data_IF_696132918077
#
_entry.id   IF_696132918077
#
_cell.length_a   1.000
_cell.length_b   1.000
_cell.length_c   1.000
_cell.angle_alpha   90.00
_cell.angle_beta   90.00
_cell.angle_gamma   90.00
#
_symmetry.space_group_name_H-M   'P 1'
#
loop_
_entity.id
_entity.type
_entity.pdbx_description
1 polymer ?
#
# COMPACT_ATOMS: atom_id res chain seq x y z
N UNK A 1 7.80 -31.23 6.78
CA UNK A 1 7.95 -29.82 6.66
C UNK A 1 9.36 -29.22 5.74
N UNK A 2 10.42 -30.68 5.29
CA UNK A 2 11.54 -30.48 4.54
C UNK A 2 11.44 -30.03 3.39
N UNK A 3 10.22 -30.31 2.94
CA UNK A 3 9.61 -30.59 1.35
C UNK A 3 9.72 -28.85 0.74
N UNK A 4 9.44 -28.20 1.21
CA UNK A 4 9.12 -26.78 1.13
C UNK A 4 10.32 -25.76 1.16
N UNK A 5 10.99 -26.26 2.20
CA UNK A 5 11.92 -25.70 2.97
C UNK A 5 13.71 -26.17 1.54
N UNK A 6 13.79 -26.94 1.73
CA UNK A 6 14.40 -27.57 0.01
C UNK A 6 14.47 -27.06 -1.30
N UNK A 7 13.17 -26.77 -1.63
CA UNK A 7 12.98 -25.95 -3.07
C UNK A 7 13.24 -24.42 -2.71
N UNK A 8 13.11 -23.96 -1.58
CA UNK A 8 13.32 -22.79 -1.14
C UNK A 8 15.04 -22.73 -1.49
N UNK A 9 15.74 -23.73 -0.88
CA UNK A 9 17.22 -23.49 -0.25
C UNK A 9 17.76 -23.65 -1.63
N UNK A 10 17.17 -24.75 -2.76
CA UNK A 10 17.32 -24.55 -4.33
C UNK A 10 17.77 -23.36 -4.80
N UNK A 11 16.59 -22.84 -4.57
CA UNK A 11 15.69 -21.77 -5.63
C UNK A 11 16.55 -20.15 -5.10
N UNK A 12 17.29 -20.28 -4.51
CA UNK A 12 17.95 -19.32 -3.78
C UNK A 12 18.23 -18.22 -4.41
N UNK A 13 19.04 -18.75 -5.71
CA UNK A 13 20.07 -17.81 -6.44
C UNK A 13 18.94 -17.48 -6.90
N UNK A 14 18.30 -17.68 -7.82
CA UNK A 14 16.93 -17.09 -8.45
C UNK A 14 15.99 -16.26 -7.77
N UNK A 15 15.76 -17.09 -6.51
CA UNK A 15 15.19 -15.55 -5.85
C UNK A 15 15.79 -14.39 -5.22
N UNK A 16 17.12 -14.29 -5.02
CA UNK A 16 17.79 -13.13 -4.28
C UNK A 16 18.33 -12.76 -5.47
N UNK A 17 18.48 -13.65 -6.61
CA UNK A 17 18.53 -12.64 -7.70
C UNK A 17 18.52 -11.25 -8.34
N UNK A 18 19.16 -10.26 -8.68
CA UNK A 18 18.37 -8.72 -8.91
C UNK A 18 16.89 -9.03 -9.55
N UNK A 19 16.88 -9.60 -10.63
CA UNK A 19 15.44 -10.33 -11.34
C UNK A 19 14.56 -10.49 -10.48
N UNK A 20 14.78 -11.62 -9.12
CA UNK A 20 13.68 -12.25 -8.80
C UNK A 20 13.47 -11.35 -7.32
N UNK A 21 14.28 -10.44 -7.09
CA UNK A 21 13.70 -9.60 -6.27
C UNK A 21 13.37 -8.43 -6.88
N UNK A 22 13.55 -8.04 -7.95
CA UNK A 22 11.95 -6.92 -8.81
C UNK A 22 11.01 -7.42 -8.71
N UNK A 23 10.47 -8.66 -9.29
CA UNK A 23 9.83 -9.75 -9.73
C UNK A 23 8.42 -9.93 -8.12
N UNK A 24 9.00 -10.44 -7.12
CA UNK A 24 8.48 -10.82 -5.77
C UNK A 24 8.32 -8.95 -5.22
N UNK A 25 9.28 -7.86 -5.39
CA UNK A 25 8.93 -6.62 -5.21
C UNK A 25 8.08 -5.97 -5.72
N UNK A 26 8.04 -6.30 -7.01
CA UNK A 26 6.70 -6.00 -7.61
C UNK A 26 5.35 -6.24 -7.28
N UNK A 27 5.27 -7.79 -6.74
CA UNK A 27 4.37 -8.10 -6.45
C UNK A 27 3.59 -7.72 -5.01
N UNK A 28 4.62 -7.54 -3.99
CA UNK A 28 4.49 -7.64 -2.93
C UNK A 28 3.70 -5.70 -2.53
N UNK A 29 4.75 -4.95 -3.79
CA UNK A 29 4.63 -3.49 -4.00
C UNK A 29 2.86 -3.13 -4.62
N UNK A 30 2.30 -4.05 -5.30
CA UNK A 30 0.83 -4.19 -6.19
C UNK A 30 0.01 -4.27 -5.53
N UNK A 31 0.01 -5.25 -4.04
CA UNK A 31 -0.65 -5.56 -2.99
C UNK A 31 -0.94 -4.11 -2.09
N UNK A 32 0.31 -3.40 -2.03
CA UNK A 32 0.25 -2.29 -0.92
C UNK A 32 -0.39 -1.25 -1.47
N UNK A 33 -0.52 -1.17 -3.02
CA UNK A 33 -0.78 0.33 -3.64
C UNK A 33 -3.01 0.39 -3.66
N UNK A 34 -2.72 -1.08 -3.22
CA UNK A 34 -4.62 -0.79 -3.22
C UNK A 34 -4.88 -0.47 -1.84
N UNK A 35 -4.12 -0.62 -0.59
CA UNK A 35 -4.18 -0.15 0.63
C UNK A 35 -4.43 1.55 0.62
N UNK A 36 -6.02 1.79 1.18
CA UNK A 36 -6.55 3.21 1.43
C UNK A 36 -4.88 4.13 1.33
N UNK A 37 -4.84 5.15 0.47
CA UNK A 37 -4.01 6.39 0.26
C UNK A 37 -4.04 6.80 1.86
N UNK A 38 -2.64 6.69 2.14
CA UNK A 38 -2.20 7.22 3.00
C UNK A 38 -2.01 8.97 3.48
N UNK A 39 -3.31 9.24 4.01
CA UNK A 39 -3.89 10.66 3.72
C UNK A 39 -3.30 11.24 5.19
N UNK A 40 -2.50 12.57 5.18
CA UNK A 40 -1.94 13.25 6.04
C UNK A 40 -3.19 14.80 6.26
N UNK A 41 -3.51 14.84 6.98
CA UNK A 41 -4.25 16.12 7.09
C UNK A 41 -3.99 17.06 8.22
N UNK A 42 -3.39 17.92 8.18
CA UNK A 42 -3.36 18.83 9.25
C UNK A 42 -4.36 20.20 9.23
N UNK A 43 -5.27 20.32 10.28
CA UNK A 43 -5.95 21.43 10.90
C UNK A 43 -5.81 22.22 11.59
N UNK A 44 -6.09 23.60 11.19
CA UNK A 44 -6.31 24.73 12.17
C UNK A 44 -7.40 24.27 13.16
N UNK A 45 -7.21 25.57 14.58
CA UNK A 45 -8.23 25.33 15.40
C UNK A 45 -9.37 26.17 14.45
N UNK A 46 -10.81 25.75 14.49
CA UNK A 46 -12.07 26.63 13.80
C UNK A 46 -12.44 25.92 12.62
N UNK A 47 -11.57 24.74 12.39
CA UNK A 47 -11.76 24.33 10.76
C UNK A 47 -12.50 23.17 10.62
N UNK A 48 -13.05 22.95 9.13
CA UNK A 48 -13.76 21.63 9.11
C UNK A 48 -12.32 21.24 8.10
N UNK A 49 -11.72 20.12 8.20
CA UNK A 49 -11.07 19.36 7.21
C UNK A 49 -11.70 18.17 6.75
N UNK A 50 -11.57 18.25 5.42
CA UNK A 50 -12.61 17.24 4.27
C UNK A 50 -11.12 16.82 3.77
N UNK A 51 -11.28 15.39 4.10
CA UNK A 51 -10.54 14.18 3.00
C UNK A 51 -11.10 13.52 2.82
N UNK A 52 -10.69 12.91 0.96
CA UNK A 52 -11.85 12.02 0.59
C UNK A 52 -10.83 11.62 -0.70
N UNK A 53 -10.94 10.36 -0.36
CA UNK A 53 -10.48 9.87 -1.78
C UNK A 53 -11.79 9.22 -2.89
N UNK A 54 -12.24 10.20 -3.15
CA UNK A 54 -13.66 9.91 -3.68
C UNK A 54 -14.72 11.41 -3.65
N UNK A 55 -15.64 11.13 -3.59
CA UNK A 55 -16.61 12.53 -3.81
C UNK A 55 -17.20 12.47 -2.88
N UNK A 56 -16.89 14.10 -2.64
CA UNK A 56 -17.44 14.78 -1.32
C UNK A 56 -19.02 15.77 -1.84
N UNK A 57 -19.65 15.61 -1.31
CA UNK A 57 -21.24 16.37 -1.31
C UNK A 57 -20.88 17.02 -0.15
N UNK A 58 -20.89 18.49 0.47
CA UNK A 58 -21.48 19.40 1.87
C UNK A 58 -22.23 19.89 1.45
N UNK A 59 -23.42 20.00 2.23
CA UNK A 59 -24.80 21.30 2.74
C UNK A 59 -24.09 21.17 3.83
N UNK A 60 -23.96 23.24 3.58
CA UNK A 60 -23.69 24.31 4.64
C UNK A 60 -25.07 24.36 4.87
N UNK A 61 -25.98 24.87 6.32
CA UNK A 61 -26.78 25.60 6.57
C UNK A 61 -26.61 26.74 6.31
N UNK A 62 -27.06 28.01 5.95
CA UNK A 62 -27.00 29.48 5.51
C UNK A 62 -27.43 30.29 7.10
N UNK A 63 -27.09 30.58 7.99
CA UNK A 63 -27.91 31.49 8.95
C UNK A 63 -28.02 32.27 8.20
#
# INVERSE_FOLDING_TARGET
MDTIINYLIEEKEWIFSGIGVFILGFFFYRKTANTSVNQKQKISDNSTGIQANGDVNINTKKD
#
